data_IF_466198368778
#
_entry.id   IF_466198368778
#
_cell.length_a   1.000
_cell.length_b   1.000
_cell.length_c   1.000
_cell.angle_alpha   90.00
_cell.angle_beta   90.00
_cell.angle_gamma   90.00
#
_symmetry.space_group_name_H-M   'P 1'
#
loop_
_entity.id
_entity.type
_entity.pdbx_description
1 polymer ?
#
# COMPACT_ATOMS: atom_id res chain seq x y z
N UNK A 1 7.59 3.07 16.66
CA UNK A 1 7.13 2.20 16.75
C UNK A 1 7.68 0.74 16.39
N UNK A 2 7.64 -0.09 16.89
CA UNK A 2 8.05 -1.26 15.70
C UNK A 2 7.21 -1.67 14.92
N UNK A 3 8.03 -2.23 13.58
CA UNK A 3 7.35 -2.50 12.70
C UNK A 3 6.15 -3.86 13.19
N UNK A 4 6.43 -4.96 14.10
CA UNK A 4 4.93 -5.68 14.15
C UNK A 4 4.31 -4.84 14.91
N UNK A 5 4.37 -4.23 15.67
CA UNK A 5 3.12 -3.33 16.61
C UNK A 5 2.04 -2.42 15.80
N UNK A 6 3.06 -1.88 14.74
CA UNK A 6 2.47 -1.10 13.71
C UNK A 6 1.44 -2.38 12.80
N UNK A 7 1.85 -3.42 12.38
CA UNK A 7 1.38 -4.45 11.73
C UNK A 7 0.36 -4.90 12.17
N UNK A 8 0.20 -4.97 14.04
CA UNK A 8 -0.77 -5.97 14.65
C UNK A 8 -1.57 -4.85 14.68
N UNK A 9 -1.87 -3.51 14.57
CA UNK A 9 -2.55 -2.69 14.69
C UNK A 9 -2.76 -2.29 13.30
N UNK A 10 -3.05 -2.05 12.29
CA UNK A 10 -2.84 -2.56 10.80
C UNK A 10 -4.00 -3.39 10.24
N UNK A 11 -3.91 -4.73 11.09
CA UNK A 11 -4.30 -5.75 10.89
C UNK A 11 -5.37 -5.64 11.44
N UNK A 12 -5.45 -5.47 12.97
CA UNK A 12 -6.88 -5.09 14.08
C UNK A 12 -7.81 -4.10 13.03
N UNK A 13 -7.48 -3.27 12.38
CA UNK A 13 -8.13 -2.24 11.69
C UNK A 13 -8.83 -2.72 10.51
N UNK A 14 -7.89 -3.47 9.78
CA UNK A 14 -8.59 -4.06 8.13
C UNK A 14 -9.11 -5.83 8.71
N UNK A 15 -8.88 -6.32 9.94
CA UNK A 15 -9.90 -7.48 9.74
C UNK A 15 -10.96 -7.88 10.67
N UNK A 16 -10.60 -6.67 11.30
CA UNK A 16 -11.37 -6.58 12.94
C UNK A 16 -12.62 -5.58 12.39
N UNK A 17 -12.04 -4.66 13.05
CA UNK A 17 -13.06 -2.77 13.08
C UNK A 17 -13.56 -2.47 11.82
N UNK A 18 -12.62 -2.32 10.93
CA UNK A 18 -13.26 -1.66 9.49
C UNK A 18 -13.26 -2.44 8.45
N UNK A 19 -13.55 -4.03 8.68
CA UNK A 19 -12.75 -5.17 7.18
C UNK A 19 -13.84 -4.63 6.07
N UNK A 20 -15.11 -4.46 6.35
CA UNK A 20 -15.75 -4.02 4.84
C UNK A 20 -15.25 -2.62 4.27
N UNK A 21 -15.27 -1.47 4.62
CA UNK A 21 -14.55 -0.04 4.40
C UNK A 21 -13.26 -0.21 3.73
N UNK A 22 -12.18 -0.88 4.44
CA UNK A 22 -10.67 -1.44 3.73
C UNK A 22 -10.65 -2.28 2.39
N UNK A 23 -11.66 -3.51 2.86
CA UNK A 23 -12.17 -4.60 1.56
C UNK A 23 -12.26 -3.28 0.21
N UNK A 24 -13.11 -2.67 0.50
CA UNK A 24 -13.79 -1.68 -0.95
C UNK A 24 -13.18 -0.62 -0.82
N UNK A 25 -12.48 -0.23 -0.33
CA UNK A 25 -11.18 0.77 -0.20
C UNK A 25 -10.38 0.51 -1.35
N UNK A 26 -9.40 -0.33 -1.09
CA UNK A 26 -8.74 -1.60 -2.00
C UNK A 26 -9.16 -2.01 -3.37
N UNK A 27 -10.29 -2.53 -3.46
CA UNK A 27 -10.84 -2.32 -4.53
C UNK A 27 -11.24 -1.04 -5.05
N UNK A 28 -11.49 -0.01 -5.08
CA UNK A 28 -11.26 1.06 -5.32
C UNK A 28 -10.26 1.75 -5.96
N UNK A 29 -8.98 1.48 -5.42
CA UNK A 29 -7.59 1.70 -5.47
C UNK A 29 -7.20 1.11 -6.72
N UNK A 30 -7.63 -0.26 -6.68
CA UNK A 30 -7.76 -1.12 -8.30
C UNK A 30 -8.07 -0.68 -8.96
N UNK A 31 -9.41 -0.35 -9.11
CA UNK A 31 -10.28 0.52 -10.21
C UNK A 31 -8.87 1.51 -10.53
N UNK A 32 -9.07 2.48 -9.64
CA UNK A 32 -8.21 3.91 -9.87
C UNK A 32 -6.95 3.01 -10.88
N UNK A 33 -6.17 2.26 -10.07
CA UNK A 33 -5.02 2.06 -11.32
C UNK A 33 -5.36 1.47 -12.62
N UNK A 34 -5.99 0.51 -12.42
CA UNK A 34 -6.75 -0.31 -14.08
C UNK A 34 -7.39 0.80 -14.89
N UNK A 35 -8.16 1.95 -14.41
CA UNK A 35 -8.55 3.01 -15.38
C UNK A 35 -7.38 3.84 -15.76
N UNK A 36 -6.18 3.83 -15.18
CA UNK A 36 -5.63 4.27 -16.40
C UNK A 36 -4.70 4.26 -17.52
N UNK A 37 -5.27 2.42 -17.72
CA UNK A 37 -4.79 1.84 -18.91
C UNK A 37 -5.62 1.17 -19.81
N UNK A 38 -5.47 0.54 -20.72
CA UNK A 38 -6.37 -0.34 -21.91
C UNK A 38 -7.42 -1.13 -20.90
N UNK A 39 -8.54 -0.79 -20.56
CA UNK A 39 -9.49 -1.45 -19.98
C UNK A 39 -10.30 -3.16 -20.70
N UNK A 40 -9.71 -4.03 -19.90
CA UNK A 40 -10.76 -5.33 -20.58
C UNK A 40 -10.88 -5.90 -19.54
N UNK A 41 -12.68 -5.99 -19.33
CA UNK A 41 -12.88 -6.37 -18.43
C UNK A 41 -12.77 -7.88 -17.38
N UNK A 42 -12.60 -8.78 -18.64
CA UNK A 42 -11.68 -10.20 -17.90
C UNK A 42 -10.18 -10.44 -17.50
N UNK A 43 -9.41 -9.30 -18.32
CA UNK A 43 -8.05 -9.47 -18.14
C UNK A 43 -8.34 -8.79 -16.82
N UNK A 44 -8.75 -7.56 -16.62
CA UNK A 44 -8.64 -6.70 -15.18
C UNK A 44 -9.18 -7.62 -13.94
N UNK A 45 -10.27 -8.15 -14.17
CA UNK A 45 -10.63 -8.97 -12.94
C UNK A 45 -10.17 -9.94 -12.30
N UNK A 46 -9.71 -10.61 -13.55
CA UNK A 46 -8.47 -11.79 -13.29
C UNK A 46 -7.29 -11.20 -12.31
N UNK A 47 -6.42 -10.30 -12.90
CA UNK A 47 -5.63 -9.47 -12.16
C UNK A 47 -6.13 -9.02 -10.68
N UNK A 48 -7.21 -8.34 -10.86
CA UNK A 48 -7.75 -8.03 -9.51
C UNK A 48 -7.53 -8.67 -8.07
N UNK A 49 -8.21 -9.71 -8.66
CA UNK A 49 -8.22 -11.09 -8.36
C UNK A 49 -6.99 -11.80 -7.35
N UNK A 50 -5.75 -11.68 -8.32
CA UNK A 50 -4.64 -12.33 -8.59
C UNK A 50 -3.65 -11.19 -7.07
N UNK A 51 -3.87 -9.76 -7.55
CA UNK A 51 -3.14 -8.74 -6.96
C UNK A 51 -4.07 -8.76 -4.98
N UNK A 52 -5.24 -9.40 -5.09
CA UNK A 52 -5.84 -9.20 -3.87
C UNK A 52 -4.77 -10.61 -2.76
N UNK A 53 -4.99 -11.41 -3.71
CA UNK A 53 -3.89 -12.79 -2.63
C UNK A 53 -2.55 -12.10 -2.39
N UNK A 54 -1.36 -11.50 -3.49
CA UNK A 54 -0.97 -10.99 -3.20
C UNK A 54 -0.60 -10.01 -1.91
N UNK A 55 -1.47 -9.02 -1.94
CA UNK A 55 -1.60 -7.88 -1.47
C UNK A 55 -2.08 -8.08 0.40
N UNK A 56 -2.92 -9.45 0.65
CA UNK A 56 -3.42 -9.53 1.29
C UNK A 56 -2.16 -10.35 2.17
N UNK A 57 -1.30 -11.25 1.45
CA UNK A 57 -0.26 -12.06 2.09
C UNK A 57 1.08 -10.71 2.66
N UNK A 58 1.31 -9.46 1.72
CA UNK A 58 1.80 -8.90 1.84
C UNK A 58 1.66 -7.62 3.48
N UNK A 59 0.60 -7.31 3.48
CA UNK A 59 0.12 -5.95 4.25
C UNK A 59 -0.99 -6.97 5.70
N UNK A 60 -1.50 -8.29 5.43
CA UNK A 60 -1.94 -8.67 6.39
C UNK A 60 -1.05 -10.36 7.32
N UNK A 61 -0.65 -10.17 6.53
CA UNK A 61 0.41 -11.73 6.54
C UNK A 61 1.74 -10.87 7.44
N UNK A 62 1.67 -11.66 8.59
CA UNK A 62 2.98 -10.85 9.92
C UNK A 62 4.15 -10.86 8.99
N UNK A 63 4.74 -9.90 9.35
CA UNK A 63 6.06 -9.19 8.13
C UNK A 63 7.18 -10.41 8.69
N UNK A 64 8.26 -10.28 7.78
CA UNK A 64 9.09 -11.90 7.87
C UNK A 64 8.97 -13.35 7.66
N UNK A 65 6.88 -13.46 7.98
CA UNK A 65 6.94 -14.58 7.60
C UNK A 65 7.22 -15.17 6.08
N UNK A 66 7.16 -16.67 6.03
CA UNK A 66 7.58 -16.74 4.63
C UNK A 66 6.57 -16.43 3.60
N UNK A 67 5.25 -16.83 4.02
CA UNK A 67 4.15 -16.30 3.13
C UNK A 67 4.03 -14.45 2.76
N UNK A 68 4.67 -13.98 3.38
CA UNK A 68 4.46 -12.15 3.42
C UNK A 68 6.04 -12.23 2.51
N UNK A 69 6.67 -12.82 2.83
CA UNK A 69 8.66 -12.75 2.01
C UNK A 69 7.91 -13.33 0.56
N UNK A 70 7.50 -14.79 0.45
CA UNK A 70 7.16 -15.41 -0.84
C UNK A 70 6.25 -13.92 -1.65
N UNK A 71 5.60 -13.58 -1.25
CA UNK A 71 4.35 -12.49 -2.12
C UNK A 71 5.28 -11.53 -2.36
N UNK A 72 6.33 -10.68 -1.65
CA UNK A 72 7.01 -9.78 -1.75
C UNK A 72 7.83 -10.02 -2.90
N UNK A 73 8.56 -10.95 -3.04
CA UNK A 73 9.10 -11.70 -4.34
C UNK A 73 8.69 -11.79 -5.30
N UNK A 74 7.41 -12.24 -5.48
CA UNK A 74 6.65 -12.54 -6.43
C UNK A 74 6.34 -11.16 -6.75
N UNK A 75 6.12 -10.43 -6.38
CA UNK A 75 5.38 -9.21 -6.59
C UNK A 75 6.59 -8.34 -7.62
N UNK A 76 7.44 -8.32 -6.66
CA UNK A 76 9.18 -7.76 -7.31
C UNK A 76 9.36 -8.42 -8.85
N UNK A 77 9.72 -9.37 -8.75
CA UNK A 77 10.14 -10.29 -10.13
C UNK A 77 8.53 -9.64 -11.09
N UNK A 78 7.12 -9.50 -10.95
CA UNK A 78 6.20 -9.60 -11.59
C UNK A 78 6.46 -7.97 -12.16
N UNK A 79 6.43 -6.75 -11.07
CA UNK A 79 6.96 -5.45 -11.62
C UNK A 79 8.40 -5.29 -11.93
N UNK A 80 9.35 -6.12 -11.74
CA UNK A 80 10.83 -5.91 -12.29
C UNK A 80 10.65 -5.97 -14.05
N UNK A 81 9.97 -7.04 -14.36
CA UNK A 81 9.69 -7.50 -15.85
C UNK A 81 9.14 -5.98 -16.76
N UNK A 82 8.34 -5.70 -16.28
CA UNK A 82 7.37 -4.53 -16.55
C UNK A 82 7.86 -2.88 -16.45
N UNK A 83 8.96 -2.81 -15.51
CA UNK A 83 9.89 -2.16 -15.43
C UNK A 83 10.91 -1.65 -16.57
N UNK A 84 11.73 -2.98 -16.56
CA UNK A 84 12.57 -3.28 -18.03
C UNK A 84 11.64 -3.07 -19.17
N UNK A 85 10.80 -3.25 -19.65
CA UNK A 85 9.92 -2.86 -20.70
C UNK A 85 9.64 -1.42 -21.02
N UNK A 86 9.96 -0.38 -19.66
CA UNK A 86 9.23 0.63 -19.43
C UNK A 86 7.66 0.86 -19.26
N UNK A 87 7.22 -0.03 -19.22
CA UNK A 87 5.43 0.04 -19.02
C UNK A 87 4.99 0.38 -17.59
N UNK A 88 5.73 0.35 -16.41
CA UNK A 88 5.75 0.62 -15.54
C UNK A 88 7.21 1.45 -14.66
N UNK A 89 6.58 3.33 -14.79
CA UNK A 89 7.63 4.02 -13.87
C UNK A 89 7.73 3.51 -12.45
N UNK A 90 8.39 4.13 -11.78
CA UNK A 90 8.94 4.62 -10.26
C UNK A 90 7.78 5.65 -10.13
N UNK A 91 7.39 6.33 -10.51
CA UNK A 91 6.24 7.15 -10.13
C UNK A 91 5.08 6.32 -10.34
N UNK A 92 4.97 5.24 -10.82
CA UNK A 92 3.74 4.92 -10.76
C UNK A 92 3.60 3.63 -10.16
N UNK A 93 4.55 3.10 -9.48
CA UNK A 93 4.63 2.15 -7.96
C UNK A 93 4.74 3.27 -7.05
N UNK A 94 5.16 4.37 -7.08
CA UNK A 94 4.82 4.97 -5.81
C UNK A 94 3.19 5.82 -5.89
N UNK A 95 2.72 6.07 -6.77
CA UNK A 95 1.36 5.81 -7.07
C UNK A 95 0.31 5.34 -6.60
N UNK A 96 1.06 3.66 -6.99
CA UNK A 96 0.21 2.41 -6.83
C UNK A 96 0.15 2.29 -5.43
N UNK A 97 1.35 2.95 -4.90
CA UNK A 97 1.23 2.08 -3.19
C UNK A 97 0.54 3.48 -2.62
N UNK A 98 0.53 4.71 -2.59
CA UNK A 98 -0.33 5.89 -2.22
C UNK A 98 -1.31 5.69 -2.24
N UNK A 99 -1.97 5.38 -3.52
CA UNK A 99 -3.66 4.61 -3.45
C UNK A 99 -3.38 3.72 -2.33
N UNK A 100 -2.81 2.56 -2.32
CA UNK A 100 -3.36 1.91 -0.84
C UNK A 100 -3.01 1.90 0.63
N UNK A 101 -2.38 2.97 1.04
CA UNK A 101 -2.27 3.72 1.61
C UNK A 101 -3.48 4.86 2.43
N UNK A 102 -3.35 5.57 1.16
CA UNK A 102 -4.48 6.65 1.69
C UNK A 102 -5.98 6.29 1.41
N UNK A 103 -6.58 5.45 0.68
CA UNK A 103 -7.70 5.04 0.07
C UNK A 103 -8.39 4.46 1.31
N UNK A 104 -7.78 3.82 2.16
CA UNK A 104 -8.26 2.64 3.48
C UNK A 104 -8.48 3.95 4.45
N UNK A 105 -7.83 5.19 4.36
CA UNK A 105 -7.59 6.06 6.06
C UNK A 105 -8.86 7.39 5.35
N UNK A 106 -8.94 7.38 4.24
CA UNK A 106 -10.02 8.45 3.44
C UNK A 106 -11.26 8.11 3.50
N UNK A 107 -11.54 6.71 3.24
CA UNK A 107 -12.83 5.93 3.57
C UNK A 107 -13.18 6.19 4.97
N UNK A 108 -12.33 5.24 5.72
CA UNK A 108 -12.72 5.47 7.06
C UNK A 108 -13.53 6.81 7.50
N UNK A 109 -12.72 7.55 7.06
CA UNK A 109 -12.87 9.00 7.99
C UNK A 109 -13.98 9.46 7.38
N UNK A 110 -14.38 9.05 6.31
CA UNK A 110 -15.67 9.51 5.52
C UNK A 110 -17.25 8.65 6.00
N UNK A 111 -17.01 7.77 5.82
CA UNK A 111 -17.82 6.50 5.82
C UNK A 111 -17.78 5.58 6.97
N UNK A 112 -16.93 5.33 7.63
CA UNK A 112 -16.69 4.72 9.10
C UNK A 112 -17.46 5.78 10.30
N UNK A 113 -17.99 5.26 11.36
CA UNK A 113 -18.40 5.47 12.49
C UNK A 113 -17.70 6.21 13.23
N UNK A 114 -16.41 6.05 12.92
CA UNK A 114 -15.06 7.17 14.01
C UNK A 114 -14.00 7.70 12.94
N UNK A 115 -13.77 8.57 12.96
CA UNK A 115 -12.26 8.82 11.99
C UNK A 115 -11.06 7.57 12.77
N UNK A 116 -9.96 7.90 11.94
CA UNK A 116 -8.64 7.21 12.40
C UNK A 116 -7.83 7.57 13.59
N UNK A 117 -7.33 7.38 14.10
CA UNK A 117 -6.51 8.69 16.07
C UNK A 117 -5.18 8.38 14.75
N UNK A 118 -4.23 9.46 15.06
CA UNK A 118 -3.18 9.72 14.98
C UNK A 118 -2.17 8.18 15.10
N UNK A 119 -2.51 7.50 16.01
CA UNK A 119 -2.00 6.17 16.21
C UNK A 119 -1.99 5.46 15.43
N UNK A 120 -3.39 4.88 15.18
CA UNK A 120 -3.43 4.24 13.59
C UNK A 120 -3.06 4.46 12.97
N UNK A 121 -3.43 5.85 12.03
CA UNK A 121 -2.39 6.43 11.20
C UNK A 121 -0.71 6.11 11.12
N UNK A 122 -0.35 6.51 12.27
CA UNK A 122 0.85 6.45 11.95
C UNK A 122 1.42 4.83 12.01
N UNK A 123 0.74 3.74 12.56
CA UNK A 123 0.81 2.73 12.23
C UNK A 123 0.80 2.12 10.83
N UNK A 124 -0.25 2.37 10.09
CA UNK A 124 -0.74 2.19 8.61
C UNK A 124 0.81 2.89 7.91
N UNK A 125 0.99 4.16 8.11
CA UNK A 125 2.55 4.95 7.32
C UNK A 125 3.37 3.88 7.77
N UNK A 126 3.70 3.25 8.91
CA UNK A 126 4.73 2.72 9.41
C UNK A 126 5.28 1.29 8.65
N UNK A 127 4.02 0.66 8.77
CA UNK A 127 3.81 -0.56 7.52
C UNK A 127 3.93 -0.81 6.42
N UNK A 128 3.21 0.40 5.32
CA UNK A 128 3.79 0.67 4.25
C UNK A 128 4.56 1.59 3.66
N UNK A 129 5.25 1.75 4.45
CA UNK A 129 6.65 2.62 4.17
C UNK A 129 7.32 1.70 4.01
N UNK A 130 7.62 0.92 5.22
CA UNK A 130 8.66 -0.59 5.44
C UNK A 130 8.15 -1.38 4.07
N UNK A 131 6.81 -1.65 3.72
CA UNK A 131 6.26 -2.40 2.94
C UNK A 131 6.72 -2.12 1.16
N UNK A 132 6.78 -0.70 1.11
CA UNK A 132 7.37 -0.31 -0.17
C UNK A 132 8.94 0.06 -0.01
N UNK A 133 9.33 -0.07 0.72
CA UNK A 133 11.22 -0.64 0.78
C UNK A 133 10.88 -1.85 0.58
N UNK A 134 10.38 -2.84 0.96
CA UNK A 134 10.36 -4.29 0.85
C UNK A 134 10.43 -4.54 -0.80
N UNK A 135 9.36 -3.95 -1.22
CA UNK A 135 9.28 -3.78 -2.98
C UNK A 135 10.30 -3.07 -3.73
N UNK A 136 11.02 -3.18 -3.75
CA UNK A 136 12.30 -1.41 -4.33
C UNK A 136 11.32 -0.40 -4.46
N UNK A 137 10.12 0.20 -4.41
CA UNK A 137 9.53 1.69 -4.58
C UNK A 137 10.42 2.22 -4.38
N UNK A 138 11.06 3.43 -5.21
CA UNK A 138 11.71 4.72 -5.31
C UNK A 138 10.57 5.69 -4.82
N UNK A 139 11.28 6.32 -3.62
CA UNK A 139 10.56 7.66 -3.22
C UNK A 139 11.14 8.91 -3.39
N UNK A 140 11.61 8.96 -4.66
CA UNK A 140 12.42 9.83 -4.83
C UNK A 140 11.47 11.18 -5.35
N UNK A 141 9.99 10.80 -5.82
CA UNK A 141 8.97 11.86 -6.41
C UNK A 141 8.54 12.72 -4.70
N UNK A 142 8.92 11.83 -3.44
CA UNK A 142 8.40 12.74 -2.35
C UNK A 142 9.74 13.67 -1.86
N UNK A 143 9.18 14.96 -1.60
CA UNK A 143 9.90 16.10 -1.48
C UNK A 143 11.43 16.19 -0.22
N UNK A 144 10.99 14.83 0.28
CA UNK A 144 12.35 14.73 1.72
C UNK A 144 13.12 13.39 1.12
N UNK A 145 12.68 12.58 0.11
CA UNK A 145 13.59 11.63 -0.22
C UNK A 145 14.98 11.45 0.02
N UNK A 146 15.31 12.73 -0.48
CA UNK A 146 16.73 12.90 -0.58
C UNK A 146 17.49 13.74 0.75
N UNK A 147 16.86 14.25 1.32
CA UNK A 147 16.92 14.87 2.23
C UNK A 147 18.01 14.08 3.27
N UNK A 148 19.12 15.15 4.03
CA UNK A 148 19.38 14.19 5.32
C UNK A 148 18.59 14.22 6.48
N UNK A 149 18.60 12.71 7.24
CA UNK A 149 17.31 12.66 7.85
C UNK A 149 15.82 12.11 7.33
N UNK A 150 15.94 11.57 5.64
CA UNK A 150 14.72 11.86 5.08
C UNK A 150 13.36 12.42 5.76
N UNK A 151 12.86 11.45 6.47
CA UNK A 151 11.46 12.07 6.98
C UNK A 151 11.80 12.05 8.61
N UNK A 152 11.19 12.64 9.61
CA UNK A 152 11.30 12.82 11.00
C UNK A 152 10.32 11.48 11.62
N UNK A 153 8.99 10.83 11.06
CA UNK A 153 8.54 10.27 11.29
C UNK A 153 7.81 9.35 10.46
N UNK A 154 7.04 8.42 10.55
CA UNK A 154 5.93 7.97 9.70
C UNK A 154 4.83 8.55 9.24
N UNK A 155 4.40 9.64 10.03
CA UNK A 155 3.25 11.07 9.51
C UNK A 155 3.82 11.81 8.62
N UNK A 156 5.17 12.10 8.89
CA UNK A 156 5.67 12.93 8.04
C UNK A 156 5.78 12.17 6.60
N UNK A 157 6.50 10.80 6.16
CA UNK A 157 5.88 10.14 4.90
C UNK A 157 4.85 10.24 4.34
N UNK A 158 3.67 9.80 5.22
CA UNK A 158 2.34 9.73 5.37
C UNK A 158 1.78 11.29 4.20
N UNK A 159 1.88 12.35 4.85
CA UNK A 159 1.89 13.63 4.31
C UNK A 159 2.26 14.15 2.81
N UNK A 160 3.53 13.61 2.77
CA UNK A 160 4.37 13.63 1.72
C UNK A 160 3.21 12.36 0.20
N UNK A 161 2.86 11.52 0.95
CA UNK A 161 2.28 11.01 -0.33
C UNK A 161 0.56 11.81 -0.83
N UNK A 162 0.22 12.72 0.32
CA UNK A 162 -1.10 13.24 0.05
C UNK A 162 -1.62 14.18 -0.62
N UNK A 163 0.41 15.05 -0.60
CA UNK A 163 0.40 16.58 -1.36
C UNK A 163 0.40 16.22 -2.61
#
# INVERSE_FOLDING_TARGET
MSLIQAYEIQKWLGEQEFPATFSASIFFALFKIASRGTYNLERTSKRAADTSVLLTNMVIGRPGSTRAIEAIARTRFLHARYQREGKISDSDMLYTLSLFVLEPMRWVDQYEWRCLTDLERCAMATSWKALGEDLDISYDGLPSSQKEGRWTDALHWLRELDE
#
